data_IF_100275284285
#
_entry.id   IF_100275284285
#
_cell.length_a   1.000
_cell.length_b   1.000
_cell.length_c   1.000
_cell.angle_alpha   90.00
_cell.angle_beta   90.00
_cell.angle_gamma   90.00
#
_symmetry.space_group_name_H-M   'P 1'
#
loop_
_entity.id
_entity.type
_entity.pdbx_description
1 polymer ?
#
# COMPACT_ATOMS: atom_id res chain seq x y z
N UNK A 1 -4.65 -10.04 4.19
CA UNK A 1 -4.56 -9.24 3.94
C UNK A 1 -3.52 -8.26 3.68
N UNK A 2 -3.39 -7.61 2.25
CA UNK A 2 -1.68 -7.31 1.53
C UNK A 2 -2.31 -6.02 1.24
N UNK A 3 -1.52 -5.04 1.73
CA UNK A 3 -2.23 -3.35 1.72
C UNK A 3 -0.57 -2.46 0.96
N UNK A 4 -0.81 -2.24 -0.47
CA UNK A 4 0.14 -1.73 -1.48
C UNK A 4 -0.57 0.04 -1.16
N UNK A 5 0.60 0.72 -0.33
CA UNK A 5 0.88 2.25 -0.37
C UNK A 5 0.98 3.17 -2.09
N UNK A 6 -0.04 3.46 -2.40
CA UNK A 6 0.28 3.96 -3.83
C UNK A 6 1.32 5.75 -3.21
N UNK A 7 1.97 5.75 -4.07
CA UNK A 7 3.04 7.35 -4.06
C UNK A 7 3.59 7.70 -5.38
N UNK A 8 3.99 9.20 -5.50
CA UNK A 8 4.43 9.95 -6.32
C UNK A 8 3.55 10.18 -8.13
N UNK A 9 4.47 10.05 -9.15
CA UNK A 9 3.92 10.39 -10.54
C UNK A 9 3.37 9.22 -11.13
N UNK A 10 2.89 9.41 -12.02
CA UNK A 10 2.16 8.58 -13.16
C UNK A 10 2.78 7.06 -13.13
N UNK A 11 4.35 7.52 -13.72
CA UNK A 11 4.89 6.46 -13.74
C UNK A 11 5.47 5.38 -12.21
N UNK A 12 5.56 5.83 -11.41
CA UNK A 12 5.52 5.36 -10.29
C UNK A 12 4.51 4.70 -9.95
N UNK A 13 3.53 5.21 -10.26
CA UNK A 13 2.01 4.65 -9.86
C UNK A 13 1.64 3.00 -10.94
N UNK A 14 2.45 3.36 -12.16
CA UNK A 14 2.13 2.02 -13.14
C UNK A 14 2.85 0.86 -12.79
N UNK A 15 4.52 1.06 -12.16
CA UNK A 15 5.14 -0.10 -11.04
C UNK A 15 4.67 -0.40 -9.90
N UNK A 16 3.77 0.36 -9.08
CA UNK A 16 3.49 0.06 -7.82
C UNK A 16 1.91 -0.86 -8.53
N UNK A 17 1.14 -0.34 -9.75
CA UNK A 17 0.15 -1.22 -10.23
C UNK A 17 0.63 -2.98 -10.32
N UNK A 18 1.45 -2.83 -11.39
CA UNK A 18 1.85 -3.91 -11.38
C UNK A 18 2.46 -4.90 -10.24
N UNK A 19 2.87 -4.53 -9.54
CA UNK A 19 3.51 -4.86 -8.14
C UNK A 19 2.28 -5.34 -7.68
N UNK A 20 1.15 -4.58 -7.57
CA UNK A 20 -0.50 -4.67 -7.04
C UNK A 20 -0.89 -5.76 -7.78
N UNK A 21 -1.18 -5.87 -8.93
CA UNK A 21 -1.90 -7.19 -9.49
C UNK A 21 -0.78 -8.94 -9.74
N UNK A 22 0.52 -8.52 -9.21
CA UNK A 22 1.30 -9.33 -9.07
C UNK A 22 0.86 -9.77 -7.41
N UNK A 23 0.70 -9.20 -6.58
CA UNK A 23 -0.18 -9.99 -5.49
C UNK A 23 -1.37 -10.00 -5.79
N UNK A 24 -2.10 -9.54 -6.16
CA UNK A 24 -3.45 -10.34 -6.56
C UNK A 24 -3.42 -11.84 -6.83
N UNK A 25 -2.54 -12.12 -8.00
CA UNK A 25 -2.58 -13.30 -8.14
C UNK A 25 -2.07 -14.56 -6.84
N UNK A 26 -1.88 -14.15 -6.27
CA UNK A 26 -1.28 -14.70 -4.79
C UNK A 26 -2.19 -14.71 -3.36
N UNK A 27 -2.85 -13.33 -3.64
CA UNK A 27 -3.80 -13.16 -2.15
C UNK A 27 -5.03 -12.35 -2.80
N UNK A 28 -6.02 -13.44 -1.93
CA UNK A 28 -7.56 -12.97 -2.28
C UNK A 28 -8.11 -11.84 -1.81
N UNK A 29 -7.19 -10.99 -0.95
CA UNK A 29 -7.11 -9.47 -0.34
C UNK A 29 -6.27 -8.52 -0.62
N UNK A 30 -6.28 -8.24 -1.89
CA UNK A 30 -4.99 -6.91 -1.80
C UNK A 30 -5.62 -5.79 -1.96
N UNK A 31 -5.32 -4.95 -1.07
CA UNK A 31 -6.02 -3.32 -1.41
C UNK A 31 -5.13 -2.04 -1.50
N UNK A 32 -5.68 -1.47 -1.85
CA UNK A 32 -4.83 0.09 -2.32
C UNK A 32 -4.91 1.25 -1.39
N UNK A 33 -4.05 1.62 -0.67
CA UNK A 33 -3.62 2.97 0.19
C UNK A 33 -3.54 4.25 -0.67
N UNK A 34 -4.14 5.01 -0.93
CA UNK A 34 -4.26 5.96 -1.17
C UNK A 34 -4.56 7.51 -0.58
N UNK A 35 -4.83 7.16 0.44
CA UNK A 35 -4.54 8.22 1.55
C UNK A 35 -3.51 9.82 0.94
N UNK A 36 -2.22 9.16 1.07
CA UNK A 36 -1.26 10.12 0.84
C UNK A 36 -1.66 11.28 -0.36
N UNK A 37 -2.11 10.84 -1.39
CA UNK A 37 -2.88 11.32 -2.51
C UNK A 37 -3.88 12.60 -2.05
N UNK A 38 -4.37 12.54 -0.52
CA UNK A 38 -5.56 13.46 -0.46
C UNK A 38 -4.79 14.86 -0.26
N UNK A 39 -3.69 14.81 0.32
CA UNK A 39 -2.38 15.91 0.90
C UNK A 39 -1.52 16.25 -0.35
N UNK A 40 -1.37 15.40 -1.09
CA UNK A 40 -0.09 15.19 -2.03
C UNK A 40 0.05 16.33 -3.16
N UNK A 41 0.87 17.53 -3.18
CA UNK A 41 0.29 18.77 -3.97
C UNK A 41 1.47 18.90 -5.21
N UNK A 42 2.49 17.53 -5.43
CA UNK A 42 3.66 17.76 -6.09
C UNK A 42 3.20 16.50 -7.42
N UNK A 43 2.16 16.36 -7.40
CA UNK A 43 1.89 15.69 -8.58
C UNK A 43 0.40 15.31 -9.12
N UNK A 44 -0.26 15.58 -10.40
CA UNK A 44 -1.44 15.39 -10.46
C UNK A 44 -2.56 14.37 -9.38
N UNK A 45 -1.92 14.27 -8.17
CA UNK A 45 -3.01 12.98 -7.80
C UNK A 45 -2.96 11.42 -7.99
N UNK A 46 -3.72 10.83 -7.94
CA UNK A 46 -3.67 9.53 -7.96
C UNK A 46 -4.26 9.80 -9.98
N UNK A 47 -3.54 9.51 -10.68
CA UNK A 47 -3.35 9.24 -12.17
C UNK A 47 -3.98 8.19 -13.05
N UNK A 48 -3.53 6.92 -12.58
CA UNK A 48 -4.03 5.49 -13.37
C UNK A 48 -5.68 5.47 -13.29
N UNK A 49 -6.75 6.24 -12.36
CA UNK A 49 -7.86 6.17 -12.83
C UNK A 49 -8.45 7.06 -13.78
N UNK A 50 -7.59 8.17 -13.59
CA UNK A 50 -7.67 9.34 -14.35
C UNK A 50 -7.39 8.73 -15.98
N UNK A 51 -6.10 8.53 -16.43
CA UNK A 51 -5.13 8.29 -18.13
C UNK A 51 -5.81 7.26 -18.26
N UNK A 52 -5.95 5.84 -17.52
CA UNK A 52 -6.33 4.63 -17.97
C UNK A 52 -7.79 3.53 -17.40
N UNK A 53 -8.28 4.78 -17.04
CA UNK A 53 -9.61 4.05 -16.18
C UNK A 53 -9.56 2.88 -15.41
N UNK A 54 -8.46 2.75 -14.57
CA UNK A 54 -7.75 1.80 -13.36
C UNK A 54 -8.33 2.19 -12.38
N UNK A 55 -9.49 1.34 -11.76
CA UNK A 55 -10.28 1.20 -10.44
C UNK A 55 -9.23 0.59 -9.62
N UNK A 56 -8.94 0.55 -8.38
CA UNK A 56 -8.60 0.24 -7.38
C UNK A 56 -9.42 -0.28 -6.06
N UNK A 57 -8.96 -1.52 -5.87
CA UNK A 57 -10.34 -1.97 -4.70
C UNK A 57 -9.56 -1.12 -3.47
N UNK A 58 -10.14 0.11 -2.78
CA UNK A 58 -9.19 0.78 -1.93
C UNK A 58 -9.62 0.59 -0.55
N UNK A 59 -8.86 0.89 0.59
CA UNK A 59 -9.20 0.91 2.31
C UNK A 59 -10.10 1.69 2.08
N UNK A 60 -11.19 0.87 2.98
CA UNK A 60 -12.45 1.99 3.90
C UNK A 60 -11.65 2.53 5.05
N UNK A 61 -12.28 4.15 5.24
CA UNK A 61 -11.56 4.96 6.24
C UNK A 61 -11.48 4.12 7.42
N UNK A 62 -12.38 2.63 7.86
CA UNK A 62 -12.40 1.79 8.88
C UNK A 62 -11.14 1.09 8.81
N UNK A 63 -10.94 0.26 8.10
CA UNK A 63 -9.20 -0.21 7.25
C UNK A 63 -8.42 0.55 7.59
N UNK A 64 -8.12 1.99 6.72
CA UNK A 64 -7.02 2.82 6.68
C UNK A 64 -6.38 3.18 8.48
N UNK A 65 -7.86 3.47 9.22
CA UNK A 65 -7.49 3.90 10.53
C UNK A 65 -6.60 2.65 11.19
N UNK A 66 -7.39 1.44 11.02
CA UNK A 66 -6.67 -0.13 11.63
C UNK A 66 -5.39 0.07 10.99
N UNK A 67 -5.42 -0.09 9.87
CA UNK A 67 -3.84 -0.96 9.17
C UNK A 67 -3.06 0.37 8.75
N UNK A 68 -3.41 1.65 8.55
CA UNK A 68 -2.41 2.84 7.83
C UNK A 68 -2.22 4.19 8.48
N UNK A 69 -3.11 4.50 9.46
CA UNK A 69 -3.03 5.64 9.81
C UNK A 69 -2.60 6.00 11.48
N UNK A 70 -1.19 6.46 11.83
CA UNK A 70 -0.94 6.36 13.25
C UNK A 70 -2.35 7.26 13.87
N UNK A 71 -3.38 6.86 13.55
CA UNK A 71 -4.59 7.43 13.99
C UNK A 71 -4.19 7.35 16.10
N UNK A 72 -3.63 7.91 16.52
CA UNK A 72 -3.25 8.21 18.09
C UNK A 72 -4.81 8.13 19.12
N UNK A 73 -5.53 8.05 18.56
CA UNK A 73 -7.03 8.43 19.59
C UNK A 73 -7.07 6.77 20.02
N UNK A 74 -7.44 6.69 21.40
CA UNK A 74 -7.47 5.74 22.62
C UNK A 74 -8.26 5.04 21.98
N UNK A 75 -9.21 4.93 21.22
CA UNK A 75 -10.25 4.10 20.81
C UNK A 75 -10.01 3.15 19.38
N UNK A 76 -9.30 3.48 18.66
CA UNK A 76 -8.05 3.13 17.23
C UNK A 76 -7.70 2.48 18.15
N UNK A 77 -6.29 2.65 19.41
CA UNK A 77 -5.54 1.82 19.61
C UNK A 77 -5.98 0.47 20.71
N UNK A 78 -7.32 0.40 20.95
CA UNK A 78 -8.23 -0.28 21.55
C UNK A 78 -8.40 -1.17 20.62
N UNK A 79 -8.80 -0.95 19.32
CA UNK A 79 -9.25 -1.74 18.57
C UNK A 79 -8.20 -2.67 17.56
N UNK A 80 -6.80 -1.53 17.84
CA UNK A 80 -6.16 -2.44 17.04
C UNK A 80 -5.14 -3.36 18.17
N UNK A 81 -5.60 -3.83 19.32
CA UNK A 81 -4.89 -4.85 20.24
C UNK A 81 -6.16 -5.73 19.93
N UNK A 82 -7.31 -5.35 19.91
CA UNK A 82 -8.48 -6.51 19.55
C UNK A 82 -8.05 -7.16 18.45
N UNK A 83 -8.02 -6.47 17.52
CA UNK A 83 -8.03 -7.10 16.11
C UNK A 83 -6.67 -7.95 16.03
N UNK A 84 -5.38 -8.04 16.91
CA UNK A 84 -3.94 -8.69 16.61
C UNK A 84 -3.24 -8.10 15.48
N UNK A 85 -3.45 -6.77 14.99
CA UNK A 85 -3.08 -6.67 13.81
C UNK A 85 -1.47 -5.98 14.33
N UNK A 86 -0.77 -7.09 14.15
CA UNK A 86 0.69 -6.60 14.31
C UNK A 86 1.18 -6.12 12.91
N UNK A 87 0.98 -4.73 12.75
CA UNK A 87 1.77 -4.25 11.47
C UNK A 87 2.68 -4.28 11.24
N UNK A 88 2.91 -5.28 10.35
CA UNK A 88 4.54 -5.57 9.66
C UNK A 88 4.35 -4.66 8.25
N UNK A 89 4.63 -3.02 8.63
CA UNK A 89 5.35 -2.27 7.55
C UNK A 89 6.47 -2.51 6.49
N UNK A 90 6.39 -2.82 5.77
CA UNK A 90 7.77 -3.50 4.62
C UNK A 90 8.24 -2.70 3.93
N UNK A 91 9.17 -1.36 4.27
CA UNK A 91 9.76 -1.31 3.53
C UNK A 91 10.54 -1.40 2.50
N UNK A 92 10.94 -0.41 1.42
CA UNK A 92 12.07 -1.45 0.32
C UNK A 92 13.23 -0.82 0.82
N UNK A 93 14.01 -2.07 1.14
CA UNK A 93 15.44 -1.18 2.03
C UNK A 93 16.73 -1.27 0.94
N UNK A 94 16.41 -2.23 0.28
CA UNK A 94 17.64 -2.35 -1.00
C UNK A 94 16.39 -1.57 -2.51
N UNK A 95 17.16 -0.98 -3.43
CA UNK A 95 16.35 -0.64 -4.40
C UNK A 95 16.38 -1.59 -5.51
N UNK A 96 15.17 -1.75 -6.13
CA UNK A 96 15.16 -2.54 -7.26
C UNK A 96 15.77 -4.19 -6.58
N UNK A 97 15.38 -4.71 -5.01
CA UNK A 97 15.26 -5.99 -5.05
C UNK A 97 14.05 -6.55 -4.69
N UNK A 98 14.06 -8.03 -5.11
CA UNK A 98 12.62 -8.78 -5.02
C UNK A 98 12.62 -9.15 -3.51
N UNK A 99 11.64 -9.02 -2.91
CA UNK A 99 11.21 -9.28 -1.88
C UNK A 99 10.65 -10.38 -1.79
N UNK A 100 11.07 -11.79 -1.65
CA UNK A 100 10.39 -12.76 -1.51
C UNK A 100 9.58 -13.04 -0.42
N UNK A 101 9.60 -12.39 0.93
CA UNK A 101 8.73 -12.45 2.11
C UNK A 101 7.92 -11.80 2.15
N UNK A 102 7.69 -10.74 1.37
CA UNK A 102 6.32 -10.00 0.88
C UNK A 102 5.13 -11.41 0.31
N UNK A 103 5.74 -12.29 -0.70
CA UNK A 103 4.83 -13.25 -1.09
C UNK A 103 4.47 -14.19 -0.33
N UNK A 104 6.02 -14.57 0.43
CA UNK A 104 5.80 -15.74 1.45
C UNK A 104 4.55 -15.23 2.60
N UNK A 105 4.26 -14.08 3.66
CA UNK A 105 3.99 -14.48 4.40
C UNK A 105 2.48 -14.23 4.58
N UNK A 106 1.78 -14.51 5.13
CA UNK A 106 0.58 -14.78 5.09
C UNK A 106 -0.44 -13.37 5.94
N UNK A 107 0.31 -12.73 7.03
CA UNK A 107 -0.22 -11.76 7.74
C UNK A 107 -0.55 -10.40 7.09
N UNK A 108 -1.24 -9.39 7.89
CA UNK A 108 -1.48 -8.55 6.98
C UNK A 108 -0.25 -7.40 7.22
N UNK A 109 -0.02 -6.87 6.00
CA UNK A 109 1.36 -6.20 6.09
C UNK A 109 0.82 -5.03 4.86
N UNK A 110 1.32 -4.09 5.38
CA UNK A 110 1.18 -2.71 4.31
C UNK A 110 2.90 -2.95 3.74
N UNK A 111 2.90 -2.36 2.65
CA UNK A 111 3.97 -2.20 1.42
C UNK A 111 3.72 -0.94 0.92
N UNK A 112 4.89 -0.17 1.18
CA UNK A 112 4.90 1.29 0.67
C UNK A 112 6.41 1.46 0.69
N UNK A 113 6.92 2.88 0.00
CA UNK A 113 7.92 3.30 0.36
C UNK A 113 8.01 4.72 0.85
N UNK A 114 8.99 5.17 1.15
CA UNK A 114 8.95 6.39 2.50
C UNK A 114 9.44 7.31 1.25
N UNK A 115 9.20 7.35 -0.48
CA UNK A 115 9.80 8.77 -1.21
C UNK A 115 11.14 8.42 -1.74
N UNK A 116 11.45 7.12 -1.87
CA UNK A 116 12.13 7.02 -3.16
C UNK A 116 11.95 6.15 -4.20
N UNK A 117 10.76 6.52 -4.73
CA UNK A 117 10.40 5.73 -5.28
C UNK A 117 10.96 5.01 -7.08
N UNK A 118 11.22 4.35 -6.72
CA UNK A 118 12.70 3.64 -8.03
C UNK A 118 12.58 2.52 -7.60
N UNK A 119 11.57 1.83 -7.04
CA UNK A 119 12.28 0.09 -6.34
C UNK A 119 11.12 -0.97 -6.40
N UNK A 120 10.12 -0.81 -7.23
CA UNK A 120 9.66 -1.99 -7.03
C UNK A 120 9.67 -2.85 -8.47
N UNK A 121 10.68 -3.40 -8.97
CA UNK A 121 10.56 -4.56 -10.02
C UNK A 121 10.44 -6.12 -9.46
N UNK A 122 9.37 -6.02 -10.25
CA UNK A 122 8.83 -7.75 -10.49
C UNK A 122 9.77 -8.94 -11.24
N UNK A 123 10.11 -8.83 -11.12
CA UNK A 123 11.59 -10.46 -11.86
C UNK A 123 10.28 -11.59 -12.34
#
# INVERSE_FOLDING_TARGET
>A
MKIVKFLGGLGNQLFQYAFFLALQQKFKHVKADLIDFEDYHLHNGFELERVFNISLPELSTFETNIYTRNNNKWLWRKLRRLYNTKHIYIEETIPFSYMKEIFEDKKATTIGDTGNISNILIK
#
